data_IF_150537240389
#
_entry.id   IF_150537240389
#
_cell.length_a   1.000
_cell.length_b   1.000
_cell.length_c   1.000
_cell.angle_alpha   90.00
_cell.angle_beta   90.00
_cell.angle_gamma   90.00
#
_symmetry.space_group_name_H-M   'P 1'
#
loop_
_entity.id
_entity.type
_entity.pdbx_description
1 polymer ?
#
# COMPACT_ATOMS: atom_id res chain seq x y z
N UNK A 1 22.67 -5.52 7.60
CA UNK A 1 21.45 -4.38 7.36
C UNK A 1 21.42 -3.91 6.92
N UNK A 2 20.49 -3.61 5.67
CA UNK A 2 20.24 -2.44 4.85
C UNK A 2 19.88 -1.41 5.48
N UNK A 3 21.06 0.05 4.92
CA UNK A 3 20.58 1.47 5.51
C UNK A 3 20.84 1.94 3.92
N UNK A 4 20.15 2.98 4.49
CA UNK A 4 20.15 4.38 3.31
C UNK A 4 21.20 5.45 3.70
N UNK A 5 22.20 5.72 2.79
CA UNK A 5 22.97 6.42 3.11
C UNK A 5 21.97 7.91 2.83
N UNK A 6 22.88 9.57 3.18
CA UNK A 6 21.98 10.90 2.73
C UNK A 6 21.86 10.89 1.23
N UNK A 7 22.65 10.43 0.78
CA UNK A 7 22.32 10.76 -0.45
C UNK A 7 21.42 10.04 -1.02
N UNK A 8 20.84 8.50 -1.02
CA UNK A 8 20.28 7.54 -1.38
C UNK A 8 18.84 8.52 -1.15
N UNK A 9 18.42 8.74 0.16
CA UNK A 9 17.06 9.58 0.66
C UNK A 9 17.53 10.99 -0.08
N UNK A 10 17.96 11.91 -0.70
CA UNK A 10 18.05 12.36 -1.60
C UNK A 10 17.51 12.61 -2.73
N UNK A 11 17.97 11.36 -3.18
CA UNK A 11 17.79 10.70 -4.61
C UNK A 11 16.37 10.22 -4.47
N UNK A 12 15.89 9.65 -3.30
CA UNK A 12 14.70 9.49 -3.79
C UNK A 12 13.54 10.93 -3.19
N UNK A 13 14.50 11.37 -2.33
CA UNK A 13 13.58 12.50 -2.36
C UNK A 13 13.44 13.72 -3.79
N UNK A 14 14.07 13.77 -4.36
CA UNK A 14 14.26 13.94 -5.74
C UNK A 14 13.03 13.92 -6.81
N UNK A 15 13.21 12.55 -6.61
CA UNK A 15 12.41 11.23 -7.92
C UNK A 15 11.15 11.17 -7.31
N UNK A 16 10.55 11.62 -5.89
CA UNK A 16 9.15 11.58 -5.53
C UNK A 16 8.36 13.03 -6.19
N UNK A 17 9.50 14.04 -5.81
CA UNK A 17 8.94 15.77 -6.44
C UNK A 17 9.09 15.74 -7.96
N UNK A 18 9.84 15.00 -8.99
CA UNK A 18 9.91 15.63 -10.24
C UNK A 18 9.48 14.32 -10.70
N UNK A 19 9.43 12.97 -10.38
CA UNK A 19 8.43 11.78 -10.84
C UNK A 19 9.45 11.00 -11.40
N UNK A 20 10.32 11.77 -12.55
CA UNK A 20 10.93 11.38 -13.15
C UNK A 20 12.16 12.32 -13.76
N UNK A 21 13.80 11.39 -13.03
CA UNK A 21 14.94 12.11 -13.66
C UNK A 21 16.04 11.27 -14.50
N UNK A 22 16.62 12.20 -15.02
CA UNK A 22 18.10 11.47 -15.38
C UNK A 22 18.90 11.75 -14.78
N UNK A 23 19.96 11.08 -14.91
CA UNK A 23 21.47 11.49 -14.10
C UNK A 23 21.95 12.41 -13.73
N UNK A 24 21.81 12.80 -15.00
CA UNK A 24 22.70 14.45 -15.54
C UNK A 24 21.35 15.56 -15.27
N UNK A 25 19.94 15.75 -15.19
CA UNK A 25 19.27 16.48 -14.73
C UNK A 25 19.41 16.38 -12.91
N UNK A 26 19.55 15.08 -12.29
CA UNK A 26 20.02 15.09 -10.86
C UNK A 26 21.26 15.54 -10.52
N UNK A 27 22.08 15.25 -11.44
CA UNK A 27 23.57 16.43 -10.86
C UNK A 27 22.65 17.71 -11.11
N UNK A 28 22.65 18.49 -12.28
CA UNK A 28 22.37 20.11 -12.29
C UNK A 28 21.65 20.20 -10.85
N UNK A 29 20.67 19.72 -10.42
CA UNK A 29 19.40 19.92 -9.65
C UNK A 29 20.73 20.30 -8.22
N UNK A 30 21.17 18.93 -7.89
CA UNK A 30 21.84 19.16 -6.36
C UNK A 30 23.35 19.18 -6.62
N UNK A 31 24.17 19.10 -7.42
CA UNK A 31 25.42 19.42 -7.58
C UNK A 31 26.41 18.46 -7.53
N UNK A 32 25.43 17.11 -7.35
CA UNK A 32 26.04 15.51 -7.37
C UNK A 32 26.55 15.56 -8.58
N UNK A 33 27.93 14.99 -8.58
CA UNK A 33 28.58 14.62 -10.23
C UNK A 33 27.85 13.56 -10.71
N UNK A 34 27.54 13.50 -12.12
CA UNK A 34 26.59 12.82 -13.13
C UNK A 34 26.94 11.14 -13.11
N UNK A 35 28.51 10.54 -12.49
CA UNK A 35 28.54 9.15 -12.48
C UNK A 35 28.23 8.98 -10.88
N UNK A 36 28.37 9.47 -10.17
CA UNK A 36 27.77 9.56 -8.59
C UNK A 36 26.29 9.56 -8.62
N UNK A 37 25.64 10.63 -9.19
CA UNK A 37 24.07 10.05 -9.21
C UNK A 37 23.72 9.11 -10.32
N UNK A 38 24.51 8.28 -11.04
CA UNK A 38 24.54 7.40 -11.99
C UNK A 38 24.66 5.68 -11.27
N UNK A 39 25.62 5.84 -10.65
CA UNK A 39 26.06 4.84 -9.40
C UNK A 39 24.66 4.51 -8.16
N UNK A 40 24.59 5.49 -7.80
CA UNK A 40 23.08 5.91 -6.88
C UNK A 40 22.22 5.25 -7.63
N UNK A 41 21.61 6.06 -8.34
CA UNK A 41 20.16 5.01 -8.90
C UNK A 41 20.09 3.86 -9.28
N UNK A 42 21.96 3.25 -9.92
CA UNK A 42 21.28 1.51 -10.36
C UNK A 42 21.65 1.06 -8.88
N UNK A 43 22.35 1.62 -8.05
CA UNK A 43 22.39 0.53 -6.32
C UNK A 43 20.80 0.96 -6.10
N UNK A 44 20.10 2.05 -6.39
CA UNK A 44 18.71 1.67 -5.97
C UNK A 44 17.49 1.12 -6.65
N UNK A 45 18.07 1.05 -7.72
CA UNK A 45 18.02 -0.06 -8.99
C UNK A 45 17.65 -1.57 -8.51
N UNK A 46 18.93 -1.74 -7.94
CA UNK A 46 19.10 -3.59 -7.74
C UNK A 46 18.51 -3.35 -6.32
N UNK A 47 17.68 -2.21 -5.65
CA UNK A 47 17.35 -2.48 -4.11
C UNK A 47 15.94 -3.05 -4.18
N UNK A 48 15.55 -2.27 -5.64
CA UNK A 48 13.55 -2.19 -6.04
C UNK A 48 13.22 -1.31 -5.79
N UNK A 49 14.12 -0.26 -4.81
CA UNK A 49 13.67 1.61 -5.02
C UNK A 49 13.30 2.29 -6.20
N UNK A 50 13.73 2.15 -6.94
CA UNK A 50 13.93 2.89 -8.33
C UNK A 50 13.73 1.68 -9.19
N UNK A 51 13.10 2.66 -10.55
CA UNK A 51 13.21 1.60 -11.53
C UNK A 51 13.75 2.52 -13.24
N UNK A 52 14.42 1.82 -13.78
CA UNK A 52 14.90 2.60 -15.19
C UNK A 52 13.35 2.48 -15.60
N UNK A 53 13.32 3.78 -16.60
CA UNK A 53 12.25 3.96 -17.71
C UNK A 53 13.38 3.79 -19.20
N UNK A 54 12.43 3.44 -20.21
CA UNK A 54 12.97 3.15 -21.59
C UNK A 54 13.45 4.45 -22.29
N UNK A 55 13.40 5.78 -21.81
CA UNK A 55 13.49 6.88 -22.36
C UNK A 55 14.58 7.42 -21.60
N UNK A 56 15.84 6.59 -21.28
CA UNK A 56 17.29 6.61 -20.00
C UNK A 56 16.72 7.61 -18.72
N UNK A 57 15.60 7.12 -18.29
CA UNK A 57 15.22 7.64 -16.90
C UNK A 57 15.12 6.89 -16.13
N UNK A 58 14.89 7.60 -14.60
CA UNK A 58 14.51 7.14 -13.29
C UNK A 58 13.81 7.39 -13.07
N UNK A 59 12.70 6.31 -12.23
CA UNK A 59 10.91 6.94 -11.46
C UNK A 59 11.82 5.93 -9.92
N UNK A 60 10.43 6.50 -9.15
CA UNK A 60 10.40 5.76 -7.90
C UNK A 60 9.60 4.71 -8.11
N UNK A 61 9.47 3.71 -7.52
CA UNK A 61 8.44 2.58 -7.21
C UNK A 61 7.47 2.85 -5.85
N UNK A 62 7.20 2.13 -6.14
CA UNK A 62 5.81 2.29 -4.69
C UNK A 62 6.84 1.92 -3.14
N UNK A 63 7.98 0.83 -3.54
CA UNK A 63 8.71 0.32 -2.34
C UNK A 63 9.53 1.40 -2.21
N UNK A 64 9.97 2.23 -3.05
CA UNK A 64 11.23 3.00 -3.36
C UNK A 64 10.04 4.53 -1.79
N UNK A 65 8.83 4.99 -2.89
CA UNK A 65 8.13 6.02 -1.81
C UNK A 65 7.83 5.20 -0.37
N UNK A 66 7.16 4.34 0.01
CA UNK A 66 7.56 3.79 1.57
C UNK A 66 8.29 3.99 2.15
N UNK A 67 9.41 3.49 1.38
CA UNK A 67 11.16 2.77 2.28
C UNK A 67 11.21 5.03 2.49
N UNK A 68 11.26 5.86 1.63
CA UNK A 68 11.62 6.92 1.76
C UNK A 68 10.44 7.69 2.72
N UNK A 69 9.40 7.56 3.00
CA UNK A 69 8.41 8.09 3.75
C UNK A 69 8.56 7.65 5.03
N UNK A 70 8.90 6.20 5.26
CA UNK A 70 9.51 5.93 6.32
C UNK A 70 10.79 6.42 7.00
N UNK A 71 11.94 6.86 6.01
CA UNK A 71 12.81 6.95 6.42
C UNK A 71 13.07 8.66 6.25
N UNK A 72 12.41 9.33 5.74
CA UNK A 72 12.15 11.07 5.80
C UNK A 72 11.75 11.59 6.67
N UNK A 73 12.61 13.21 7.43
CA UNK A 73 11.81 13.53 8.46
C UNK A 73 10.99 14.86 7.62
N UNK A 74 11.16 15.17 6.61
CA UNK A 74 10.66 16.25 5.48
C UNK A 74 8.84 16.11 5.34
N UNK A 75 7.74 16.95 6.08
CA UNK A 75 6.33 16.48 6.02
C UNK A 75 5.64 17.00 4.93
N UNK A 76 6.82 17.68 3.91
CA UNK A 76 6.17 17.69 2.61
C UNK A 76 6.74 16.94 1.63
N UNK A 77 7.62 15.87 1.77
CA UNK A 77 7.92 14.53 1.11
C UNK A 77 7.54 13.90 1.72
N UNK A 78 7.09 13.29 2.32
CA UNK A 78 5.92 12.38 3.06
C UNK A 78 4.50 12.67 2.78
N UNK A 79 4.17 13.72 2.47
CA UNK A 79 2.43 14.02 1.97
C UNK A 79 2.64 13.66 0.43
N UNK A 80 3.86 13.91 -0.22
CA UNK A 80 3.89 13.99 -1.46
C UNK A 80 4.35 12.40 -2.28
N UNK A 81 4.97 11.45 -1.24
CA UNK A 81 4.76 9.97 -0.84
C UNK A 81 3.24 9.62 -0.92
N UNK A 82 2.69 10.38 -0.34
CA UNK A 82 1.37 9.39 -0.21
C UNK A 82 0.21 9.58 -1.22
N UNK A 83 0.64 10.71 -1.87
CA UNK A 83 -0.11 10.96 -3.13
C UNK A 83 0.35 10.47 -4.49
N UNK A 84 1.45 9.90 -4.22
CA UNK A 84 2.29 9.32 -5.05
C UNK A 84 1.85 7.66 -5.00
N UNK A 85 1.96 7.13 -3.88
CA UNK A 85 1.44 6.21 -3.50
C UNK A 85 0.34 5.40 -4.39
N UNK A 86 -0.61 6.63 -3.91
CA UNK A 86 -2.15 6.51 -4.59
C UNK A 86 -2.02 6.29 -6.06
N UNK A 87 -1.14 6.60 -6.89
CA UNK A 87 -1.25 6.46 -8.44
C UNK A 87 -0.53 5.28 -8.80
N UNK A 88 0.45 4.69 -7.74
CA UNK A 88 1.06 3.68 -8.02
C UNK A 88 0.41 2.40 -7.53
N UNK A 89 -0.38 2.20 -6.70
CA UNK A 89 -1.20 1.51 -6.67
C UNK A 89 -2.45 1.32 -6.62
N UNK A 90 -3.11 2.19 -7.76
CA UNK A 90 -3.91 2.89 -8.09
C UNK A 90 -5.41 2.51 -7.10
N UNK A 91 -4.71 3.07 -5.27
CA UNK A 91 -5.82 3.49 -4.36
C UNK A 91 -6.43 4.73 -4.23
N UNK A 92 -7.79 4.85 -4.17
CA UNK A 92 -9.19 5.43 -4.72
C UNK A 92 -9.25 6.47 -3.51
N UNK A 93 -9.04 5.27 -1.93
CA UNK A 93 -9.37 6.19 -1.11
C UNK A 93 -8.58 7.08 -0.33
N UNK A 94 -8.71 7.86 1.00
CA UNK A 94 -8.09 8.97 1.83
C UNK A 94 -6.87 8.73 1.46
N UNK A 95 -5.93 9.85 1.52
CA UNK A 95 -4.59 10.14 1.76
C UNK A 95 -4.06 10.26 3.45
N UNK A 96 -5.03 10.69 3.98
CA UNK A 96 -5.11 10.94 5.38
C UNK A 96 -5.04 9.24 6.18
N UNK A 97 -5.98 8.50 5.37
CA UNK A 97 -6.00 7.50 5.87
C UNK A 97 -4.86 6.26 5.34
N UNK A 98 -4.60 6.04 4.20
CA UNK A 98 -3.04 5.78 3.51
C UNK A 98 -1.78 6.19 4.53
N UNK A 99 -2.35 7.08 5.44
CA UNK A 99 -0.53 8.17 6.45
C UNK A 99 -1.06 6.85 7.65
N UNK A 100 -2.13 7.05 8.44
CA UNK A 100 -2.65 6.17 9.22
C UNK A 100 -2.09 4.47 9.22
N UNK A 101 -2.07 3.98 7.71
CA UNK A 101 -2.09 2.67 7.44
C UNK A 101 -0.22 2.80 7.21
N UNK A 102 0.09 3.70 6.98
CA UNK A 102 1.80 3.31 7.08
C UNK A 102 2.08 3.30 8.27
N UNK A 103 2.11 4.59 8.98
CA UNK A 103 2.67 4.43 10.44
C UNK A 103 2.17 3.33 11.22
N UNK A 104 1.25 2.63 10.96
CA UNK A 104 0.98 1.22 11.09
C UNK A 104 1.72 0.27 11.04
N UNK A 105 2.08 0.42 9.82
CA UNK A 105 3.07 -0.39 9.12
C UNK A 105 4.33 -0.69 10.06
N UNK A 106 4.65 1.05 10.32
CA UNK A 106 5.91 1.00 10.66
C UNK A 106 6.12 0.58 12.35
N UNK A 107 5.18 0.87 12.66
CA UNK A 107 4.30 -0.02 14.36
C UNK A 107 5.00 -1.54 14.52
N UNK A 108 4.16 -2.18 13.27
CA UNK A 108 4.23 -3.29 13.56
C UNK A 108 5.75 -4.04 12.62
N UNK A 109 6.06 -3.54 11.83
CA UNK A 109 7.83 -3.73 11.87
C UNK A 109 8.53 -4.01 12.64
N UNK A 110 8.02 -2.71 13.56
CA UNK A 110 9.47 -2.54 14.76
C UNK A 110 9.21 -3.44 15.80
N UNK A 111 7.68 -3.87 15.77
CA UNK A 111 7.59 -4.87 17.02
C UNK A 111 7.63 -6.40 16.44
N UNK A 112 7.88 -6.66 15.20
CA UNK A 112 8.30 -8.13 15.16
C UNK A 112 9.51 -7.93 14.63
N UNK A 113 10.34 -6.59 15.15
CA UNK A 113 12.27 -6.19 14.87
C UNK A 113 12.28 -6.66 13.18
N UNK A 114 11.68 -6.26 12.52
CA UNK A 114 11.75 -7.07 10.82
C UNK A 114 12.04 -5.32 10.34
N UNK A 115 12.94 -5.72 9.35
CA UNK A 115 13.78 -4.42 8.25
C UNK A 115 12.47 -4.40 7.60
N UNK A 116 12.43 -2.80 6.74
CA UNK A 116 11.25 -2.35 5.77
C UNK A 116 11.62 -2.97 4.34
N UNK A 117 13.03 -3.51 4.19
CA UNK A 117 13.71 -3.77 3.05
C UNK A 117 13.55 -5.64 2.92
N UNK A 118 12.62 -5.90 3.89
CA UNK A 118 12.51 -7.76 3.47
C UNK A 118 11.47 -7.63 2.73
N UNK A 119 10.08 -6.59 3.08
CA UNK A 119 9.06 -6.26 2.59
C UNK A 119 8.49 -5.98 1.08
N UNK A 120 7.66 -7.30 0.46
CA UNK A 120 7.07 -6.58 -0.72
C UNK A 120 6.12 -5.34 -0.91
N UNK A 121 6.59 -4.48 -0.99
CA UNK A 121 5.56 -2.78 -0.95
C UNK A 121 5.16 -2.80 -2.40
N UNK A 122 5.82 -3.32 -3.26
CA UNK A 122 4.97 -2.64 -4.29
C UNK A 122 3.90 -3.41 -4.77
N UNK A 123 2.96 -4.45 -4.41
CA UNK A 123 1.78 -4.66 -4.28
C UNK A 123 1.43 -4.58 -2.96
N UNK A 124 0.09 -3.70 -2.66
CA UNK A 124 -0.34 -3.27 -1.69
C UNK A 124 -1.32 -4.26 -1.01
N UNK A 125 -1.98 -5.17 -1.59
CA UNK A 125 -2.47 -6.78 -1.28
C UNK A 125 -1.61 -7.13 -0.17
N UNK A 126 -0.05 -7.27 -0.59
CA UNK A 126 0.94 -8.32 0.28
C UNK A 126 1.32 -7.14 1.63
N UNK A 127 0.96 -5.95 1.78
CA UNK A 127 0.70 -5.20 3.11
C UNK A 127 -0.19 -5.64 4.07
N UNK A 128 -1.45 -5.11 2.99
CA UNK A 128 -2.79 -5.42 3.65
C UNK A 128 -3.10 -6.61 4.41
N UNK A 129 -2.30 -8.31 3.71
CA UNK A 129 -2.54 -9.32 4.24
C UNK A 129 -1.70 -9.29 5.41
N UNK A 130 -0.50 -8.68 5.27
CA UNK A 130 0.66 -8.76 6.55
C UNK A 130 -0.26 -8.47 8.39
N UNK A 131 -0.61 -6.96 7.35
CA UNK A 131 -1.37 -6.33 8.57
C UNK A 131 -2.77 -7.08 9.30
N UNK A 132 -3.38 -7.35 8.36
CA UNK A 132 -4.72 -8.41 8.34
C UNK A 132 -4.75 -9.31 9.64
N UNK A 133 -3.59 -9.96 9.93
CA UNK A 133 -3.47 -10.99 10.88
C UNK A 133 -3.08 -10.29 12.19
N UNK A 134 -2.85 -8.66 11.99
CA UNK A 134 -2.62 -8.15 13.01
C UNK A 134 -3.89 -7.03 13.44
N UNK A 135 -5.20 -7.22 12.90
CA UNK A 135 -6.11 -6.13 13.02
C UNK A 135 -6.60 -5.81 14.05
N UNK A 136 -6.86 -6.66 14.77
CA UNK A 136 -7.17 -6.18 16.57
C UNK A 136 -6.23 -5.19 17.31
N UNK A 137 -4.97 -4.65 16.54
CA UNK A 137 -4.18 -3.64 17.18
C UNK A 137 -3.92 -2.68 16.29
N UNK A 138 -4.92 -2.65 15.28
CA UNK A 138 -4.90 -1.60 13.90
C UNK A 138 -6.12 -0.74 14.71
N UNK A 139 -5.52 0.40 13.61
CA UNK A 139 -6.38 1.91 13.80
C UNK A 139 -7.74 1.31 12.89
N UNK A 140 -8.88 1.75 12.87
CA UNK A 140 -10.11 1.94 11.85
C UNK A 140 -10.09 2.28 10.57
N UNK A 141 -9.07 3.53 10.70
CA UNK A 141 -8.62 4.21 9.20
C UNK A 141 -7.55 3.16 8.15
N UNK A 142 -6.41 2.53 9.48
CA UNK A 142 -6.11 1.61 8.88
C UNK A 142 -6.74 0.30 8.30
N UNK A 143 -7.19 -0.18 9.23
CA UNK A 143 -8.66 -1.39 9.03
C UNK A 143 -9.75 -0.77 7.47
N UNK A 144 -9.76 0.46 7.46
CA UNK A 144 -10.75 0.73 5.76
C UNK A 144 -9.54 0.51 4.82
N UNK A 145 -8.64 1.01 5.02
CA UNK A 145 -7.31 0.86 4.06
C UNK A 145 -7.16 -0.42 3.23
N UNK A 146 -7.11 -1.32 4.44
CA UNK A 146 -7.00 -2.96 4.52
C UNK A 146 -8.29 -3.26 3.17
N UNK A 147 -9.48 -2.99 4.06
CA UNK A 147 -10.44 -3.44 3.26
C UNK A 147 -10.85 -3.04 1.80
N UNK A 148 -10.31 -1.81 2.00
CA UNK A 148 -10.30 -1.15 0.34
C UNK A 148 -9.36 -2.02 -0.91
N UNK A 149 -8.21 -2.03 -0.07
CA UNK A 149 -7.15 -2.64 -0.80
C UNK A 149 -7.54 -4.16 -1.25
N UNK A 150 -8.58 -4.71 -0.09
CA UNK A 150 -8.82 -6.19 -0.83
C UNK A 150 -9.79 -6.56 -1.48
N UNK A 151 -11.07 -5.30 -1.40
CA UNK A 151 -11.73 -5.29 -2.62
C UNK A 151 -11.46 -5.35 -3.64
N UNK A 152 -10.63 -4.25 -3.89
CA UNK A 152 -9.92 -3.89 -5.87
C UNK A 152 -9.35 -4.95 -5.85
N UNK A 153 -8.40 -5.92 -5.12
CA UNK A 153 -7.45 -6.77 -5.62
C UNK A 153 -8.21 -7.99 -5.41
N UNK A 154 -9.08 -8.43 -5.03
CA UNK A 154 -9.82 -10.10 -4.79
C UNK A 154 -11.20 -10.00 -5.64
N UNK A 155 -11.71 -11.34 -5.68
CA UNK A 155 -13.22 -11.05 -6.63
C UNK A 155 -13.69 -10.71 -5.65
N UNK A 156 -15.37 -10.11 -5.33
CA UNK A 156 -16.26 -9.53 -4.66
C UNK A 156 -17.28 -9.83 -5.39
N UNK A 157 -18.36 -10.17 -4.42
CA UNK A 157 -19.95 -10.35 -5.19
C UNK A 157 -20.62 -8.49 -4.42
N UNK A 158 -21.57 -8.42 -5.60
CA UNK A 158 -22.62 -7.33 -5.27
C UNK A 158 -23.61 -8.01 -4.17
N UNK A 159 -23.81 -7.49 -3.12
CA UNK A 159 -25.19 -7.84 -2.15
C UNK A 159 -25.85 -6.86 -2.22
N UNK A 160 -27.47 -7.26 -3.14
CA UNK A 160 -28.86 -6.79 -2.90
C UNK A 160 -28.88 -5.66 -3.09
N UNK A 161 -28.18 -4.90 -1.60
CA UNK A 161 -28.49 -3.50 -1.56
C UNK A 161 -26.97 -2.71 -2.13
N UNK A 162 -26.51 -3.28 -3.11
CA UNK A 162 -25.95 -2.51 -3.85
C UNK A 162 -24.43 -2.09 -2.76
N UNK A 163 -24.23 -3.08 -1.79
CA UNK A 163 -22.84 -3.51 -0.91
C UNK A 163 -21.89 -4.31 -1.79
N UNK A 164 -20.81 -3.97 -2.18
CA UNK A 164 -19.67 -4.33 -2.56
C UNK A 164 -18.81 -5.38 -1.69
N UNK A 165 -18.87 -6.65 -1.50
CA UNK A 165 -18.32 -7.52 -0.64
C UNK A 165 -17.73 -8.89 -0.81
N UNK A 166 -16.30 -9.13 -0.01
CA UNK A 166 -16.25 -10.23 0.16
C UNK A 166 -16.05 -10.86 1.45
N UNK A 167 -16.76 -12.41 1.18
CA UNK A 167 -17.84 -13.44 1.96
C UNK A 167 -16.33 -14.24 2.67
N UNK A 168 -16.22 -14.40 3.64
CA UNK A 168 -15.18 -15.83 4.86
C UNK A 168 -16.13 -16.50 5.34
N UNK A 169 -15.71 -17.71 5.82
CA UNK A 169 -16.52 -18.21 6.91
C UNK A 169 -15.59 -18.78 8.21
N UNK A 170 -16.04 -18.11 9.26
CA UNK A 170 -15.52 -18.53 10.14
C UNK A 170 -15.11 -19.83 10.80
N UNK A 171 -14.51 -20.26 12.12
CA UNK A 171 -13.87 -21.51 12.31
C UNK A 171 -15.26 -22.59 12.27
N UNK A 172 -16.55 -21.58 12.81
CA UNK A 172 -17.62 -22.40 13.68
C UNK A 172 -18.61 -22.43 12.08
N UNK A 173 -17.81 -21.89 10.92
CA UNK A 173 -18.99 -22.19 9.16
C UNK A 173 -20.03 -21.16 9.55
N UNK A 174 -19.61 -20.00 10.53
CA UNK A 174 -20.36 -18.77 10.44
C UNK A 174 -19.74 -17.64 9.34
N UNK A 175 -20.97 -17.29 8.23
CA UNK A 175 -20.65 -16.46 7.59
C UNK A 175 -20.07 -15.22 7.64
N UNK A 176 -18.90 -14.08 7.45
CA UNK A 176 -18.32 -12.77 7.66
C UNK A 176 -18.50 -12.00 6.12
N UNK A 177 -18.12 -10.99 6.14
CA UNK A 177 -17.76 -9.94 5.27
C UNK A 177 -16.04 -10.18 5.51
N UNK A 178 -15.70 -10.48 4.85
CA UNK A 178 -13.84 -10.53 5.13
C UNK A 178 -13.95 -8.77 4.88
N UNK A 179 -14.63 -8.16 3.56
CA UNK A 179 -14.15 -6.87 3.70
C UNK A 179 -15.52 -6.47 2.91
N UNK A 180 -16.15 -4.82 3.20
CA UNK A 180 -16.86 -4.92 2.21
C UNK A 180 -16.86 -3.02 2.12
N UNK A 181 -17.27 -2.43 0.86
CA UNK A 181 -17.87 -1.20 0.88
C UNK A 181 -19.31 -1.19 0.66
N UNK A 182 -19.59 -0.78 2.06
CA UNK A 182 -20.98 -0.78 2.02
C UNK A 182 -21.63 0.62 2.25
N UNK A 183 -23.09 0.88 1.53
CA UNK A 183 -23.87 1.71 1.47
C UNK A 183 -23.87 3.08 2.75
N UNK A 184 -24.38 2.13 3.52
CA UNK A 184 -25.01 2.67 5.18
C UNK A 184 -23.27 2.82 5.65
N UNK A 185 -22.88 2.07 5.64
CA UNK A 185 -21.79 1.90 6.89
C UNK A 185 -20.35 1.99 6.93
N UNK A 186 -20.22 2.93 5.48
CA UNK A 186 -18.44 2.71 4.48
C UNK A 186 -17.75 1.86 3.97
N UNK A 187 -16.59 1.50 4.75
CA UNK A 187 -15.64 0.78 4.18
C UNK A 187 -15.43 0.17 5.75
N UNK A 188 -15.82 -1.62 5.49
CA UNK A 188 -15.33 -2.25 6.66
C UNK A 188 -14.49 -3.20 6.39
N UNK A 189 -13.81 -3.82 7.37
CA UNK A 189 -12.86 -4.90 7.79
C UNK A 189 -13.46 -6.08 8.77
N UNK A 190 -13.04 -7.45 8.26
CA UNK A 190 -13.73 -8.43 9.21
C UNK A 190 -15.39 -8.39 10.07
N UNK A 191 -16.78 -8.28 9.42
CA UNK A 191 -17.70 -7.39 9.79
C UNK A 191 -18.87 -8.33 9.69
N UNK A 192 -19.75 -8.86 10.82
CA UNK A 192 -21.10 -9.82 10.63
C UNK A 192 -21.88 -8.54 10.05
N UNK A 193 -22.40 -8.93 8.77
CA UNK A 193 -23.72 -8.21 8.22
C UNK A 193 -24.90 -9.40 8.11
N UNK A 194 -26.00 -9.09 8.68
CA UNK A 194 -27.36 -9.67 8.39
C UNK A 194 -27.33 -9.73 6.69
N UNK A 195 -27.23 -9.25 5.93
CA UNK A 195 -27.63 -9.62 4.45
C UNK A 195 -26.73 -10.35 4.08
N UNK A 196 -25.64 -10.91 4.24
CA UNK A 196 -24.95 -11.98 3.75
C UNK A 196 -25.37 -12.92 4.02
N UNK A 197 -26.21 -13.51 5.40
CA UNK A 197 -27.13 -14.85 5.75
C UNK A 197 -28.00 -14.84 4.99
N UNK A 198 -28.97 -13.54 4.37
CA UNK A 198 -29.98 -13.84 3.47
C UNK A 198 -29.33 -13.94 2.07
N UNK A 199 -28.74 -13.61 1.57
CA UNK A 199 -28.14 -14.14 0.30
C UNK A 199 -27.61 -15.43 0.08
N UNK A 200 -26.53 -16.01 1.15
CA UNK A 200 -26.37 -17.24 1.04
C UNK A 200 -27.36 -17.86 0.97
N UNK A 201 -28.65 -18.02 1.93
CA UNK A 201 -29.74 -18.68 1.94
C UNK A 201 -30.55 -18.86 0.31
N UNK A 202 -30.34 -17.76 0.09
CA UNK A 202 -31.04 -17.60 -1.80
C UNK A 202 -29.89 -18.27 -2.58
N UNK A 203 -28.71 -17.87 -2.89
CA UNK A 203 -27.40 -19.20 -3.54
C UNK A 203 -27.86 -20.17 -3.57
N UNK A 204 -27.88 -21.04 -1.84
CA UNK A 204 -27.82 -22.31 -1.87
C UNK A 204 -28.90 -22.99 -2.35
N UNK A 205 -30.08 -21.92 -2.14
CA UNK A 205 -31.46 -22.84 -3.07
C UNK A 205 -31.93 -22.72 -4.39
N UNK A 206 -30.57 -22.28 -5.43
CA UNK A 206 -30.17 -22.34 -6.44
C UNK A 206 -29.31 -23.06 -7.06
N UNK A 207 -28.31 -23.75 -6.47
CA UNK A 207 -27.63 -24.62 -6.90
C UNK A 207 -28.17 -26.13 -7.02
N UNK A 208 -28.11 -26.86 -7.91
CA UNK A 208 -28.18 -28.15 -8.06
C UNK A 208 -27.89 -28.82 -6.81
N UNK A 209 -28.22 -29.82 -5.95
CA UNK A 209 -28.20 -30.54 -5.19
C UNK A 209 -27.11 -31.99 -6.20
#
# INVERSE_FOLDING_TARGET
>A
MIRLEPNDILVLEELILYIQLTSYRFSKLTGISNATAWRTFNRLVGLGLVKREDKRGFSITARGAIILYLNTSKGNVRRRCLSVLKKLWNYDGDEEKLKYFLEDVDKVLKSMNLSPFVICFNQPVTIATMLYNKQDELREETKEVIANILINFFPSIDLRNGCKAIISYDNNGKPYVLAAKCKREGIKLRYYCPEISKYLSVTNAELPQ
#
